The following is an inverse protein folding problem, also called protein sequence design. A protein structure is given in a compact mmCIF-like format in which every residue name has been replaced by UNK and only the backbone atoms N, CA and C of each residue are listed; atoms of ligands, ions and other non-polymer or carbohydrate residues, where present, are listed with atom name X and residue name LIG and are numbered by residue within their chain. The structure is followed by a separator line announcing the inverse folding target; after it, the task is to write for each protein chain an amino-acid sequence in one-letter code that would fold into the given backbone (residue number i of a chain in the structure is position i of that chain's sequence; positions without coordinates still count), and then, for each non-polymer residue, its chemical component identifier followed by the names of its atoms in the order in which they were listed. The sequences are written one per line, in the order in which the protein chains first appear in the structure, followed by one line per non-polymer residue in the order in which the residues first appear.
data_IF_368076687586
#
_entry.id   IF_368076687586
#
_cell.length_a   1.000
_cell.length_b   1.000
_cell.length_c   1.000
_cell.angle_alpha   90.00
_cell.angle_beta   90.00
_cell.angle_gamma   90.00
#
_symmetry.space_group_name_H-M   'P 1'
#
loop_
_entity.id
_entity.type
_entity.pdbx_description
1 polymer ?
#
# COMPACT_ATOMS: atom_id res chain seq x y z
N UNK A 1 -11.32 4.94 10.08
CA UNK A 1 -10.46 4.31 11.07
C UNK A 1 -9.41 3.80 10.24
N UNK A 2 -8.15 4.19 10.59
CA UNK A 2 -7.16 3.47 10.01
C UNK A 2 -6.08 2.72 11.17
N UNK A 3 -5.16 1.78 10.76
CA UNK A 3 -4.18 1.29 11.27
C UNK A 3 -3.32 1.23 10.50
N UNK A 4 -1.67 1.59 11.16
CA UNK A 4 -0.58 1.92 10.50
C UNK A 4 0.60 0.53 10.81
N UNK A 5 0.79 -0.17 9.88
CA UNK A 5 1.97 -0.62 9.93
C UNK A 5 3.00 -0.77 9.28
N UNK A 6 4.15 -1.60 9.91
CA UNK A 6 5.65 -1.44 9.22
C UNK A 6 5.76 -2.70 8.83
N UNK A 7 6.12 -2.71 7.27
CA UNK A 7 5.36 -3.78 6.36
C UNK A 7 7.30 -4.44 6.64
N UNK A 8 7.79 -5.57 6.56
CA UNK A 8 8.82 -6.20 6.42
C UNK A 8 9.36 -6.71 4.72
N UNK A 9 10.23 -5.43 4.26
CA UNK A 9 10.71 -6.19 3.18
C UNK A 9 11.40 -7.08 2.33
N UNK A 10 11.94 -7.51 1.12
CA UNK A 10 12.51 -8.23 1.24
C UNK A 10 14.54 -8.48 1.45
N UNK A 11 14.56 -7.26 1.92
CA UNK A 11 15.62 -7.21 2.67
C UNK A 11 15.90 -6.80 3.85
N UNK A 12 14.52 -6.47 4.37
CA UNK A 12 14.41 -6.49 5.92
C UNK A 12 13.52 -4.80 6.48
N UNK A 13 14.23 -3.73 5.32
CA UNK A 13 13.50 -2.81 5.43
C UNK A 13 11.91 -2.50 5.88
N UNK A 14 11.68 -1.90 6.74
CA UNK A 14 10.43 -1.84 7.16
C UNK A 14 9.91 -0.24 6.00
N UNK A 15 8.48 -0.95 5.37
CA UNK A 15 8.04 -0.36 4.60
C UNK A 15 6.72 0.53 5.34
N UNK A 16 6.32 1.61 5.33
CA UNK A 16 4.74 2.05 6.43
C UNK A 16 3.86 1.63 5.51
N UNK A 17 3.03 1.26 5.66
CA UNK A 17 1.30 1.10 5.54
C UNK A 17 0.28 1.48 6.12
N UNK A 18 -0.58 2.55 5.86
CA UNK A 18 -1.82 2.42 6.20
C UNK A 18 -3.12 1.96 5.82
N UNK A 19 -3.74 1.03 6.51
CA UNK A 19 -5.28 0.96 6.35
C UNK A 19 -6.03 1.31 6.69
N UNK A 20 -7.05 1.77 6.00
CA UNK A 20 -7.92 2.77 6.15
C UNK A 20 -9.36 1.54 6.05
N UNK A 21 -10.47 1.52 7.01
CA UNK A 21 -11.89 0.98 7.03
C UNK A 21 -13.03 2.15 7.36
N UNK A 22 -14.27 1.34 6.88
CA UNK A 22 -15.25 2.09 7.77
C UNK A 22 -15.48 2.07 9.53
N UNK A 23 -15.78 2.62 10.14
CA UNK A 23 -15.77 2.82 11.55
C UNK A 23 -17.11 1.14 11.54
N UNK A 24 -16.45 0.57 12.60
CA UNK A 24 -17.08 -0.70 13.41
C UNK A 24 -16.42 -1.78 12.43
N UNK A 25 -15.76 -1.64 11.15
CA UNK A 25 -15.75 -2.70 10.83
C UNK A 25 -14.17 -3.67 11.71
N UNK A 26 -14.30 -4.96 11.53
CA UNK A 26 -13.66 -5.80 12.03
C UNK A 26 -12.77 -6.27 11.01
N UNK A 27 -11.79 -5.78 10.58
CA UNK A 27 -10.90 -6.17 9.39
C UNK A 27 -9.70 -7.23 9.62
N UNK A 28 -9.77 -7.69 11.14
CA UNK A 28 -8.44 -8.33 11.60
C UNK A 28 -9.11 -10.35 11.85
N UNK A 29 -8.32 -10.76 10.80
CA UNK A 29 -8.47 -12.44 10.89
C UNK A 29 -9.58 -13.40 10.11
N UNK A 30 -10.17 -12.37 9.50
CA UNK A 30 -11.85 -13.16 8.83
C UNK A 30 -11.18 -13.71 6.91
N UNK A 31 -10.37 -12.79 6.82
CA UNK A 31 -9.70 -12.99 5.30
C UNK A 31 -10.83 -12.61 3.86
N UNK A 32 -12.01 -11.81 4.48
CA UNK A 32 -13.11 -11.31 3.75
C UNK A 32 -12.77 -10.12 3.32
N UNK A 33 -12.38 -9.37 3.71
CA UNK A 33 -12.12 -7.83 3.34
C UNK A 33 -11.97 -7.53 2.03
N UNK A 34 -12.35 -6.88 1.20
CA UNK A 34 -12.20 -6.46 -0.42
C UNK A 34 -10.95 -5.81 -0.02
N UNK A 35 -9.77 -5.32 -0.26
CA UNK A 35 -8.56 -4.56 -0.19
C UNK A 35 -8.12 -4.37 -1.54
N UNK A 36 -7.99 -2.47 -1.38
CA UNK A 36 -7.76 -1.83 -2.39
C UNK A 36 -6.14 -1.30 -2.13
N UNK A 37 -5.00 -2.04 -2.39
CA UNK A 37 -4.14 -1.75 -2.28
C UNK A 37 -3.49 -0.27 -3.30
N UNK A 38 -2.86 0.66 -2.60
CA UNK A 38 -2.38 1.83 -3.60
C UNK A 38 -0.97 1.94 -3.70
N UNK A 39 -0.03 2.41 -4.57
CA UNK A 39 1.42 2.75 -4.24
C UNK A 39 1.42 3.09 -5.52
N UNK A 40 2.97 4.59 -5.19
CA UNK A 40 3.19 5.63 -6.47
C UNK A 40 4.45 4.91 -6.35
N UNK A 41 5.88 5.16 -5.07
CA UNK A 41 6.92 4.92 -5.22
C UNK A 41 8.29 6.05 -6.69
N UNK A 42 7.55 6.97 -6.62
CA UNK A 42 8.25 7.39 -7.53
C UNK A 42 8.84 8.88 -7.42
N UNK A 43 9.83 9.76 -8.03
CA UNK A 43 9.95 11.04 -8.18
C UNK A 43 10.06 11.64 -6.73
N UNK A 44 10.34 11.39 -5.61
CA UNK A 44 10.02 11.44 -4.13
C UNK A 44 9.06 11.92 -3.82
N UNK A 45 8.32 11.78 -5.03
CA UNK A 45 6.47 12.51 -4.45
C UNK A 45 6.10 11.66 -3.22
N UNK A 46 5.21 12.16 -2.32
CA UNK A 46 4.57 11.16 -1.41
C UNK A 46 3.30 10.94 -2.11
N UNK A 47 2.63 9.93 -1.66
CA UNK A 47 1.05 8.96 -2.11
C UNK A 47 0.35 10.33 -1.46
N UNK A 48 -0.78 10.62 -2.02
CA UNK A 48 -1.82 11.06 -1.44
C UNK A 48 -2.38 10.61 -0.40
N UNK A 49 -1.98 11.00 0.72
CA UNK A 49 -2.97 10.80 2.06
C UNK A 49 -4.89 10.74 1.97
N UNK A 50 -5.00 11.97 1.51
CA UNK A 50 -5.99 12.23 1.28
C UNK A 50 -7.62 11.66 1.03
N UNK A 51 -8.82 11.33 1.05
CA UNK A 51 -9.55 10.86 0.57
C UNK A 51 -10.14 11.57 -0.55
N UNK A 52 -10.40 10.82 -1.62
CA UNK A 52 -10.62 11.25 -2.71
C UNK A 52 -12.42 10.90 -2.85
N UNK A 53 -12.56 11.27 -3.63
CA UNK A 53 -14.26 10.44 -3.84
C UNK A 53 -14.77 8.99 -4.01
N UNK A 54 -13.85 8.32 -4.83
CA UNK A 54 -13.21 7.27 -5.27
C UNK A 54 -13.11 6.37 -4.01
N UNK A 55 -11.65 6.92 -3.33
CA UNK A 55 -11.71 5.81 -1.85
C UNK A 55 -12.59 5.76 -0.92
N UNK A 56 -13.58 7.43 -1.19
CA UNK A 56 -14.54 7.50 0.06
C UNK A 56 -15.93 6.00 -0.30
N UNK A 57 -16.13 6.21 -1.71
CA UNK A 57 -16.95 5.51 -2.51
C UNK A 57 -16.57 3.73 -1.99
N UNK A 58 -15.50 3.72 -2.43
CA UNK A 58 -14.87 2.37 -1.99
C UNK A 58 -15.44 1.58 -0.79
N UNK A 59 -15.30 2.82 0.77
CA UNK A 59 -15.06 2.68 2.11
C UNK A 59 -16.43 2.05 1.90
N UNK A 60 -17.29 2.79 1.73
CA UNK A 60 -18.84 3.13 2.24
C UNK A 60 -19.33 1.60 1.61
N UNK A 61 -18.59 0.85 0.29
CA UNK A 61 -19.13 0.10 -0.01
C UNK A 61 -18.53 -1.25 0.84
N UNK A 62 -17.84 -1.25 1.76
CA UNK A 62 -17.36 -2.15 2.61
C UNK A 62 -15.87 -2.17 2.41
N UNK A 63 -15.00 -1.61 0.89
CA UNK A 63 -13.45 -1.89 1.06
C UNK A 63 -12.92 -1.09 1.93
N UNK A 64 -11.55 -2.01 2.16
CA UNK A 64 -10.24 -1.71 2.73
C UNK A 64 -9.42 -1.12 2.11
N UNK A 65 -8.96 0.32 1.82
CA UNK A 65 -8.08 0.80 1.36
C UNK A 65 -6.78 1.13 1.73
N UNK A 66 -5.76 0.38 1.48
CA UNK A 66 -4.46 0.37 1.86
C UNK A 66 -3.36 1.34 1.43
N UNK A 67 -2.67 2.04 1.27
CA UNK A 67 -1.57 2.90 1.36
C UNK A 67 -0.50 2.11 1.61
N UNK A 68 0.30 1.88 0.66
CA UNK A 68 1.83 1.54 0.59
C UNK A 68 2.80 2.64 0.31
N UNK A 69 3.83 2.96 1.24
CA UNK A 69 5.06 4.07 1.09
C UNK A 69 5.95 3.73 0.83
N UNK A 70 6.04 2.87 -0.90
CA UNK A 70 7.06 1.98 -0.79
C UNK A 70 8.64 2.84 -0.91
N UNK A 71 9.65 2.36 -1.73
CA UNK A 71 10.76 3.50 -1.39
C UNK A 71 10.87 4.15 -3.16
N UNK A 72 11.24 5.29 -3.06
CA UNK A 72 11.30 5.99 -4.14
C UNK A 72 10.04 7.16 -4.35
N UNK A 73 9.02 7.11 -3.27
CA UNK A 73 8.55 7.99 -2.71
C UNK A 73 9.00 9.00 -1.52
N UNK A 74 8.43 9.89 -1.46
CA UNK A 74 9.40 11.17 -0.29
C UNK A 74 8.46 11.21 0.99
N UNK A 75 8.07 9.84 1.61
CA UNK A 75 7.58 9.56 2.47
C UNK A 75 8.51 9.34 3.71
N UNK A 76 9.62 8.80 3.73
CA UNK A 76 10.81 9.08 4.59
C UNK A 76 11.60 10.03 4.47
N UNK A 77 12.20 10.66 3.14
CA UNK A 77 13.02 11.68 3.29
C UNK A 77 13.56 11.33 1.90
N UNK A 78 15.07 12.08 1.84
CA UNK A 78 15.56 11.95 0.36
C UNK A 78 16.37 10.64 0.23
N UNK A 79 16.56 9.85 1.22
CA UNK A 79 17.53 8.79 1.39
C UNK A 79 16.73 7.50 1.20
N UNK A 80 15.08 7.47 1.54
CA UNK A 80 13.62 6.53 0.88
C UNK A 80 13.49 7.00 -0.85
N UNK A 81 13.76 8.26 -1.47
CA UNK A 81 13.83 8.25 -2.68
C UNK A 81 14.68 7.55 -3.49
N UNK A 82 16.19 7.53 -2.74
CA UNK A 82 17.12 7.01 -3.33
C UNK A 82 17.19 5.46 -3.73
N UNK A 83 16.64 5.15 -2.26
CA UNK A 83 16.47 3.69 -2.61
C UNK A 83 15.77 2.87 -3.96
N UNK A 84 14.65 3.57 -3.74
CA UNK A 84 13.74 3.29 -5.06
C UNK A 84 13.45 3.91 -6.14
N UNK A 85 15.02 4.33 -7.10
CA UNK A 85 14.92 5.38 -7.66
C UNK A 85 16.30 4.28 -8.77
N UNK A 86 16.65 4.63 -10.02
CA UNK A 86 17.57 3.69 -11.06
C UNK A 86 17.41 2.34 -10.96
N UNK A 87 18.65 2.46 -10.80
CA UNK A 87 18.80 0.68 -10.07
C UNK A 87 18.97 0.03 -8.89
N UNK A 88 18.13 1.04 -7.98
CA UNK A 88 17.51 0.49 -7.16
C UNK A 88 16.03 0.53 -6.87
N UNK A 89 15.29 0.74 -8.44
CA UNK A 89 13.70 0.73 -8.96
C UNK A 89 13.39 -0.75 -8.18
N UNK A 90 14.08 -2.37 -8.46
CA UNK A 90 13.53 -2.93 -7.87
C UNK A 90 12.84 -2.82 -6.31
N UNK A 91 13.65 -2.21 -5.30
CA UNK A 91 12.98 -2.23 -4.24
C UNK A 91 11.73 -1.50 -4.21
N UNK A 92 11.07 -0.52 -4.88
CA UNK A 92 9.48 0.07 -5.13
C UNK A 92 8.84 -1.08 -5.44
N UNK A 93 8.88 -2.01 -6.40
CA UNK A 93 7.83 -3.13 -6.98
C UNK A 93 7.84 -4.37 -5.66
N UNK A 94 9.56 -4.73 -5.24
CA UNK A 94 9.64 -5.39 -4.09
C UNK A 94 8.76 -5.18 -2.58
N UNK A 95 8.75 -3.61 -2.01
CA UNK A 95 7.91 -3.48 -1.52
C UNK A 95 6.38 -3.31 -1.29
N UNK A 96 6.37 -3.14 -2.41
CA UNK A 96 4.82 -3.49 -3.13
C UNK A 96 4.07 -4.95 -3.28
N UNK A 97 4.83 -5.78 -3.44
CA UNK A 97 4.52 -7.09 -3.34
C UNK A 97 4.89 -7.40 -2.21
N UNK A 98 5.75 -7.05 -0.72
CA UNK A 98 5.58 -7.00 0.17
C UNK A 98 4.32 -6.56 1.02
N UNK A 99 3.91 -5.96 0.77
CA UNK A 99 2.86 -5.16 1.41
C UNK A 99 1.33 -5.82 1.08
N UNK A 100 1.32 -6.24 -0.16
CA UNK A 100 0.34 -6.95 -0.60
C UNK A 100 0.53 -8.75 0.36
N UNK A 101 1.31 -9.53 0.54
CA UNK A 101 1.88 -10.03 0.58
C UNK A 101 1.38 -10.32 2.75
N UNK A 102 1.64 -9.01 2.84
CA UNK A 102 1.62 -8.98 4.53
C UNK A 102 0.00 -9.10 4.62
N UNK A 103 -0.72 -8.58 3.49
CA UNK A 103 -1.94 -8.33 3.83
C UNK A 103 -2.92 -9.65 3.91
N UNK A 104 -2.58 -10.30 3.34
CA UNK A 104 -2.63 -11.88 3.36
C UNK A 104 -2.02 -12.81 4.50
N UNK A 105 -0.93 -12.53 4.56
CA UNK A 105 -0.49 -13.34 5.68
C UNK A 105 -1.14 -12.99 7.18
N UNK A 106 -1.29 -11.71 7.20
CA UNK A 106 -2.10 -11.20 8.17
C UNK A 106 -3.93 -11.55 8.53
N UNK A 107 -4.57 -11.89 7.21
CA UNK A 107 -5.77 -12.84 7.40
C UNK A 107 -6.53 -11.45 7.34
N UNK A 108 -5.88 -10.32 6.65
CA UNK A 108 -6.95 -9.13 6.25
C UNK A 108 -7.74 -8.94 5.23
N UNK A 109 -6.95 -10.04 4.26
CA UNK A 109 -7.79 -10.54 2.76
C UNK A 109 -7.47 -11.61 2.09
N UNK A 110 -7.98 -11.87 1.19
CA UNK A 110 -7.56 -13.20 0.51
C UNK A 110 -7.06 -12.53 -1.19
N UNK A 111 -6.06 -12.98 -1.95
CA UNK A 111 -5.42 -12.65 -3.00
C UNK A 111 -6.71 -12.81 -3.80
N UNK A 112 -7.67 -13.51 -3.85
CA UNK A 112 -8.88 -13.23 -4.27
C UNK A 112 -9.71 -11.65 -4.58
N UNK A 113 -9.58 -11.15 -3.38
CA UNK A 113 -10.27 -10.13 -2.92
C UNK A 113 -9.05 -8.99 -2.78
N UNK A 114 -8.28 -8.71 -3.33
CA UNK A 114 -7.36 -8.07 -3.30
C UNK A 114 -6.87 -7.19 -4.72
N UNK A 115 -7.55 -6.18 -5.07
CA UNK A 115 -6.93 -5.31 -6.05
C UNK A 115 -5.92 -4.58 -6.08
N UNK A 116 -5.04 -3.81 -6.87
CA UNK A 116 -4.10 -3.31 -6.75
C UNK A 116 -4.10 -1.69 -7.64
N UNK A 117 -4.06 -1.01 -7.08
CA UNK A 117 -4.05 0.50 -8.03
C UNK A 117 -2.73 1.73 -7.91
N UNK A 118 -2.54 1.79 -9.67
CA UNK A 118 -1.21 2.78 -9.17
C UNK A 118 -1.41 3.73 -10.86
N UNK A 119 -0.70 5.10 -10.57
CA UNK A 119 -1.69 6.08 -11.19
C UNK A 119 -0.04 6.68 -11.44
N UNK A 120 -0.26 7.00 -13.29
CA UNK A 120 1.03 7.48 -13.56
C UNK A 120 2.06 6.55 -13.24
N UNK A 121 3.41 7.14 -13.21
CA UNK A 121 4.47 6.16 -12.29
C UNK A 121 3.98 4.58 -11.48
N UNK A 122 2.88 5.28 -10.83
CA UNK A 122 2.18 4.35 -9.87
C UNK A 122 1.63 2.87 -10.75
N UNK A 123 1.27 3.30 -11.97
CA UNK A 123 1.04 2.50 -12.99
C UNK A 123 1.75 1.65 -13.29
N UNK A 124 3.23 1.41 -13.56
CA UNK A 124 4.28 0.66 -13.33
C UNK A 124 4.60 -0.65 -12.34
N UNK A 125 4.48 -0.13 -10.89
CA UNK A 125 4.49 -0.06 -9.96
C UNK A 125 3.27 -1.82 -9.84
N UNK A 126 1.99 -1.51 -10.45
CA UNK A 126 1.36 -2.69 -9.85
C UNK A 126 0.94 -3.09 -11.32
N UNK A 127 1.74 -2.85 -12.52
CA UNK A 127 1.98 -4.00 -13.81
C UNK A 127 2.85 -5.09 -13.85
#
# INVERSE_FOLDING_TARGET
EYKEFFVPSHDGTEVPMNVYYKKGMNIDLNRKNRVLLEGYGAYGLNLSQGFNIVKTSAMERGWVIADAFVRGGGEKGIEWHDQGKMHNKPNSFLDFVACAEYLIAKRITHPNLLAAKGTSAGGTLVA
#
